data_IF_713982837717
#
_entry.id   IF_713982837717
#
_cell.length_a   1.000
_cell.length_b   1.000
_cell.length_c   1.000
_cell.angle_alpha   90.00
_cell.angle_beta   90.00
_cell.angle_gamma   90.00
#
_symmetry.space_group_name_H-M   'P 1'
#
loop_
_entity.id
_entity.type
_entity.pdbx_description
1 polymer ?
#
# COMPACT_ATOMS: atom_id res chain seq x y z
N UNK A 1 -4.17 -13.75 8.83
CA UNK A 1 -4.30 -12.17 8.39
C UNK A 1 -4.13 -11.33 9.61
N UNK A 2 -3.43 -10.18 9.67
CA UNK A 2 -3.53 -9.51 11.46
C UNK A 2 -3.89 -8.12 10.62
N UNK A 3 -4.95 -7.02 11.03
CA UNK A 3 -4.98 -6.19 10.47
C UNK A 3 -4.97 -5.23 12.04
N UNK A 4 -3.68 -3.65 11.83
CA UNK A 4 -3.36 -3.08 13.24
C UNK A 4 -3.46 -1.77 12.13
N UNK A 5 -4.41 -0.89 13.20
CA UNK A 5 -4.31 0.58 12.51
C UNK A 5 -4.00 1.40 13.81
N UNK A 6 -3.47 2.75 13.24
CA UNK A 6 -3.12 3.27 14.58
C UNK A 6 -4.55 4.57 14.32
N UNK A 7 -4.06 5.34 13.49
CA UNK A 7 -5.47 6.27 13.43
C UNK A 7 -5.77 6.97 11.66
N UNK A 8 -6.97 6.09 11.27
CA UNK A 8 -6.87 6.20 10.10
C UNK A 8 -8.58 7.22 9.87
N UNK A 9 -8.39 8.01 10.75
CA UNK A 9 -9.60 8.69 11.06
C UNK A 9 -9.61 10.23 9.62
N UNK A 10 -10.34 11.00 9.64
CA UNK A 10 -10.63 12.04 8.82
C UNK A 10 -9.58 12.28 7.57
N UNK A 11 -9.25 10.82 6.78
CA UNK A 11 -8.84 10.81 5.28
C UNK A 11 -9.45 11.92 4.36
N UNK A 12 -8.97 12.45 3.29
CA UNK A 12 -9.28 12.74 1.94
C UNK A 12 -10.21 11.37 1.13
N UNK A 13 -11.30 11.63 0.55
CA UNK A 13 -12.35 10.56 -0.42
C UNK A 13 -10.57 9.77 -0.75
N UNK A 14 -10.08 10.39 -1.29
CA UNK A 14 -9.43 10.08 -2.49
C UNK A 14 -8.79 9.27 -2.18
N UNK A 15 -7.64 9.90 -0.88
CA UNK A 15 -6.62 8.52 -0.05
C UNK A 15 -7.02 7.76 0.38
N UNK A 16 -8.44 7.25 1.01
CA UNK A 16 -9.07 6.48 1.12
C UNK A 16 -9.30 5.04 0.04
N UNK A 17 -9.75 5.65 -0.85
CA UNK A 17 -9.73 4.71 -1.62
C UNK A 17 -8.45 4.38 -2.60
N UNK A 18 -7.79 5.00 -2.69
CA UNK A 18 -6.50 4.88 -2.88
C UNK A 18 -5.47 4.08 -2.13
N UNK A 19 -5.85 4.24 -0.66
CA UNK A 19 -5.50 3.27 0.63
C UNK A 19 -6.16 1.77 0.33
N UNK A 20 -7.56 2.07 0.13
CA UNK A 20 -8.10 0.36 0.28
C UNK A 20 -7.99 -0.48 -1.05
N UNK A 21 -7.71 0.70 -2.26
CA UNK A 21 -7.18 -0.22 -3.70
C UNK A 21 -5.73 -1.09 -3.80
N UNK A 22 -5.12 -0.31 -2.92
CA UNK A 22 -3.39 -0.60 -2.63
C UNK A 22 -3.61 -1.79 -1.56
N UNK A 23 -4.45 -1.75 -0.75
CA UNK A 23 -4.16 -2.96 0.24
C UNK A 23 -5.11 -3.82 -0.31
N UNK A 24 -5.98 -3.89 -1.09
CA UNK A 24 -6.67 -4.85 -2.03
C UNK A 24 -5.99 -5.81 -3.05
N UNK A 25 -4.92 -4.85 -4.16
CA UNK A 25 -4.37 -5.70 -4.91
C UNK A 25 -3.27 -6.35 -4.56
N UNK A 26 -2.63 -5.42 -3.29
CA UNK A 26 -1.48 -6.39 -2.52
C UNK A 26 -2.07 -7.58 -2.07
N UNK A 27 -3.51 -7.83 -1.10
CA UNK A 27 -3.66 -9.04 -0.72
C UNK A 27 -4.21 -9.68 -1.74
N UNK A 28 -4.47 -9.22 -3.10
CA UNK A 28 -4.96 -10.48 -4.17
C UNK A 28 -3.18 -10.80 -4.39
N UNK A 29 -2.11 -10.01 -4.31
CA UNK A 29 -1.13 -10.80 -5.13
C UNK A 29 -0.13 -11.91 -4.12
N UNK A 30 -0.65 -11.55 -2.84
CA UNK A 30 -0.34 -12.90 -1.78
C UNK A 30 -1.24 -13.68 -1.66
N UNK A 31 -2.54 -13.68 -1.89
CA UNK A 31 -3.12 -14.98 -2.01
C UNK A 31 -3.08 -15.72 -3.49
N UNK A 32 -2.52 -15.10 -4.76
CA UNK A 32 -2.46 -15.58 -5.52
C UNK A 32 -0.87 -16.44 -6.41
N UNK A 33 0.43 -15.28 -5.25
CA UNK A 33 1.74 -15.50 -5.64
C UNK A 33 2.61 -16.14 -4.70
N UNK A 34 1.64 -15.41 -3.30
CA UNK A 34 2.87 -15.82 -1.92
C UNK A 34 3.46 -17.17 -1.38
N UNK A 35 2.04 -17.55 -1.28
CA UNK A 35 2.29 -19.25 -0.66
C UNK A 35 2.51 -18.82 0.45
N UNK A 36 2.25 -17.62 1.38
CA UNK A 36 2.17 -17.43 2.58
C UNK A 36 1.17 -17.80 3.61
N UNK A 37 1.90 -18.27 4.78
CA UNK A 37 0.82 -18.20 6.12
C UNK A 37 0.48 -17.22 6.89
N UNK A 38 1.28 -15.91 6.63
CA UNK A 38 1.18 -14.83 7.64
C UNK A 38 0.88 -13.84 6.63
N UNK A 39 -0.13 -12.77 6.82
CA UNK A 39 -0.44 -11.31 6.34
C UNK A 39 -0.36 -10.41 7.14
N UNK A 40 0.22 -9.48 6.98
CA UNK A 40 0.02 -8.17 8.64
C UNK A 40 -0.33 -7.10 7.32
N UNK A 41 -1.33 -6.32 7.79
CA UNK A 41 -2.07 -5.29 7.21
C UNK A 41 -1.41 -4.18 8.41
N UNK A 42 -1.00 -3.39 8.10
CA UNK A 42 -0.84 -1.81 8.65
C UNK A 42 -1.08 -0.45 8.12
N UNK A 43 -2.04 0.19 9.02
CA UNK A 43 -2.29 1.49 8.64
C UNK A 43 -1.62 2.71 9.58
N UNK A 44 -1.33 3.27 9.51
CA UNK A 44 -0.89 4.91 10.45
C UNK A 44 -0.59 5.99 9.82
N UNK A 45 -0.47 6.98 10.86
CA UNK A 45 0.30 8.50 10.09
C UNK A 45 1.87 8.69 10.09
N UNK A 46 2.16 9.11 9.66
CA UNK A 46 3.66 9.81 9.88
C UNK A 46 3.00 11.27 10.68
N UNK A 47 4.30 11.66 11.49
CA UNK A 47 4.40 12.68 12.12
C UNK A 47 4.26 14.10 11.11
N UNK A 48 4.00 13.26 9.63
CA UNK A 48 3.98 14.59 9.12
C UNK A 48 2.80 14.42 8.22
N UNK A 49 1.27 13.93 8.60
CA UNK A 49 0.06 13.68 8.41
C UNK A 49 -0.05 12.75 7.44
N UNK A 50 1.29 12.40 6.29
CA UNK A 50 0.95 11.12 5.44
C UNK A 50 0.17 9.64 6.38
N UNK A 51 -0.91 9.32 5.60
CA UNK A 51 -1.29 7.82 5.40
C UNK A 51 -0.41 6.82 5.29
N UNK A 52 0.46 5.88 6.17
CA UNK A 52 1.37 4.76 5.65
C UNK A 52 0.04 3.95 5.41
N UNK A 53 0.25 2.96 4.56
CA UNK A 53 -0.31 1.27 4.42
C UNK A 53 0.97 0.06 4.11
N UNK A 54 0.62 -0.75 4.87
CA UNK A 54 1.77 -1.65 4.03
C UNK A 54 0.88 -3.02 5.15
N UNK A 55 1.58 -4.10 4.07
CA UNK A 55 0.71 -5.22 3.26
C UNK A 55 2.25 -5.92 3.66
N UNK A 56 2.42 -6.93 3.97
CA UNK A 56 3.73 -7.80 4.35
C UNK A 56 3.07 -9.02 4.58
N UNK A 57 3.69 -9.81 3.82
CA UNK A 57 3.73 -11.70 3.63
C UNK A 57 4.77 -12.35 4.51
N UNK A 58 4.89 -13.71 4.65
CA UNK A 58 5.96 -14.16 5.18
C UNK A 58 6.14 -15.78 3.93
N UNK A 59 5.79 -15.33 2.20
CA UNK A 59 5.77 -15.89 1.74
C UNK A 59 7.22 -16.08 0.88
N UNK A 60 7.08 -16.65 -0.39
CA UNK A 60 8.03 -16.74 -1.05
C UNK A 60 8.95 -15.74 -1.85
N UNK A 61 7.84 -14.28 -1.62
CA UNK A 61 8.55 -12.83 -2.05
C UNK A 61 8.17 -13.08 -3.86
N UNK A 62 9.00 -11.99 -4.51
CA UNK A 62 8.83 -12.05 -5.79
C UNK A 62 10.13 -12.44 -6.74
N UNK A 63 10.16 -12.94 -7.72
CA UNK A 63 11.58 -13.62 -8.12
C UNK A 63 11.81 -12.45 -8.89
N UNK A 64 13.61 -12.32 -8.74
CA UNK A 64 13.85 -11.37 -9.51
C UNK A 64 13.91 -10.80 -11.03
N UNK A 65 13.40 -12.01 -11.73
CA UNK A 65 13.49 -11.76 -13.18
C UNK A 65 11.84 -12.28 -13.63
N UNK A 66 11.08 -11.74 -12.49
CA UNK A 66 9.80 -11.99 -12.58
C UNK A 66 9.10 -10.54 -13.15
N UNK A 67 8.53 -10.52 -14.81
CA UNK A 67 7.99 -9.00 -15.21
C UNK A 67 7.46 -8.16 -14.20
N UNK A 68 7.55 -6.79 -14.19
CA UNK A 68 6.38 -6.20 -13.33
C UNK A 68 4.97 -6.46 -13.99
N UNK A 69 4.50 -7.43 -13.41
CA UNK A 69 2.63 -7.38 -13.63
C UNK A 69 1.83 -5.97 -13.65
N UNK A 70 0.74 -5.91 -14.36
CA UNK A 70 -0.03 -5.46 -14.29
C UNK A 70 -0.52 -5.00 -12.80
N UNK A 71 -0.58 -5.97 -11.91
CA UNK A 71 -0.81 -5.39 -10.59
C UNK A 71 0.16 -4.49 -9.73
N UNK A 72 1.06 -4.74 -9.56
CA UNK A 72 2.89 -4.14 -9.55
C UNK A 72 2.90 -2.51 -9.78
N UNK A 73 2.36 -2.24 -11.25
CA UNK A 73 2.46 -1.18 -12.05
C UNK A 73 0.89 -0.28 -11.17
N UNK A 74 0.01 -0.95 -11.25
CA UNK A 74 -1.21 -0.10 -10.95
C UNK A 74 -0.83 0.21 -9.48
N UNK A 75 -0.45 -0.56 -8.33
CA UNK A 75 0.34 -0.13 -7.38
C UNK A 75 1.17 1.05 -7.21
N UNK A 76 2.19 1.35 -8.08
CA UNK A 76 2.79 2.59 -8.15
C UNK A 76 2.20 3.77 -8.62
N UNK A 77 1.39 3.52 -9.71
CA UNK A 77 0.86 4.72 -10.34
C UNK A 77 -0.36 4.94 -9.05
N UNK A 78 -1.39 4.19 -8.81
CA UNK A 78 -2.35 4.90 -8.04
C UNK A 78 -1.78 5.82 -6.85
N UNK A 79 -0.40 5.66 -6.01
CA UNK A 79 0.48 6.20 -4.93
C UNK A 79 0.81 7.70 -6.10
N UNK A 80 1.25 7.31 -7.35
CA UNK A 80 1.63 8.72 -7.39
C UNK A 80 0.32 9.51 -8.07
N UNK A 81 -0.91 9.05 -8.46
CA UNK A 81 -2.00 9.54 -8.71
C UNK A 81 -2.23 11.05 -7.44
N UNK A 82 -1.91 10.60 -5.98
CA UNK A 82 -2.09 11.71 -5.05
C UNK A 82 -0.85 12.15 -4.49
N UNK A 83 0.04 12.28 -5.62
CA UNK A 83 1.45 12.92 -5.02
C UNK A 83 2.11 12.14 -4.29
N UNK A 84 1.69 10.58 -3.84
CA UNK A 84 2.17 9.44 -3.19
C UNK A 84 3.29 8.75 -3.24
N UNK A 85 3.59 7.88 -2.73
CA UNK A 85 4.41 6.97 -3.15
C UNK A 85 4.03 5.09 -3.23
N UNK A 86 3.99 4.29 -3.59
CA UNK A 86 4.20 2.70 -3.32
C UNK A 86 5.51 2.56 -3.98
N UNK A 87 6.30 1.05 -2.75
CA UNK A 87 6.93 0.59 -3.26
C UNK A 87 6.83 -0.85 -2.64
N UNK A 88 7.33 -1.58 -3.85
CA UNK A 88 7.44 -3.11 -3.40
C UNK A 88 8.87 -3.42 -3.20
N UNK A 89 8.92 -4.21 -2.05
CA UNK A 89 10.62 -4.76 -1.58
C UNK A 89 10.02 -6.44 -0.90
N UNK A 90 11.33 -6.86 -1.43
CA UNK A 90 11.03 -8.89 -0.51
C UNK A 90 12.50 -8.57 0.01
N UNK A 91 12.70 -8.42 1.19
CA UNK A 91 13.04 -9.08 2.09
C UNK A 91 14.01 -9.91 2.19
N UNK A 92 15.30 -9.73 2.25
CA UNK A 92 16.48 -10.93 2.36
C UNK A 92 15.78 -12.12 3.68
N UNK A 93 14.53 -11.80 4.27
CA UNK A 93 14.24 -12.20 5.34
C UNK A 93 13.27 -13.21 4.59
N UNK A 94 12.61 -13.02 3.51
CA UNK A 94 11.40 -14.11 2.77
C UNK A 94 10.40 -12.86 2.42
N UNK A 95 9.20 -13.29 2.28
CA UNK A 95 8.18 -12.64 2.07
C UNK A 95 8.21 -11.17 1.00
N UNK A 96 7.39 -10.45 1.07
CA UNK A 96 7.08 -9.28 0.06
C UNK A 96 6.38 -8.19 0.98
N UNK A 97 7.03 -7.01 1.01
CA UNK A 97 6.50 -5.80 1.24
C UNK A 97 5.77 -4.67 0.33
N UNK A 98 4.71 -4.43 0.48
CA UNK A 98 3.86 -3.69 -0.17
C UNK A 98 4.03 -2.64 0.84
N UNK A 99 4.48 -1.17 0.18
CA UNK A 99 4.36 0.24 1.27
C UNK A 99 4.18 1.31 0.40
N UNK A 100 2.58 1.87 0.85
CA UNK A 100 2.14 3.09 0.36
C UNK A 100 2.67 3.97 1.46
N UNK A 101 2.74 4.94 0.77
CA UNK A 101 2.58 6.95 1.69
C UNK A 101 1.95 7.58 0.88
N UNK A 102 0.84 8.14 1.69
CA UNK A 102 -0.06 8.62 0.72
C UNK A 102 -0.38 9.97 1.74
N UNK A 103 0.13 11.41 1.06
CA UNK A 103 -0.49 12.87 1.37
C UNK A 103 -1.58 12.63 2.06
N UNK A 104 -1.75 12.76 3.36
CA UNK A 104 -3.32 12.84 4.13
C UNK A 104 -3.78 13.99 4.64
N UNK A 105 -3.10 15.14 4.90
CA UNK A 105 -3.23 16.53 5.16
C UNK A 105 -4.08 17.20 4.10
N UNK A 106 -5.17 17.73 4.23
CA UNK A 106 -5.84 18.33 2.67
C UNK A 106 -5.64 18.84 2.23
N UNK A 107 -4.92 18.54 1.22
CA UNK A 107 -4.12 19.51 -0.05
C UNK A 107 -4.88 19.30 -0.86
N UNK A 108 -6.43 19.73 -1.37
CA UNK A 108 -7.23 19.43 -2.46
C UNK A 108 -9.03 19.74 -2.43
N UNK A 109 -8.74 20.99 -1.51
CA UNK A 109 -10.15 21.59 -2.08
C UNK A 109 -10.59 23.09 -1.72
N UNK A 110 -9.29 24.09 -2.49
CA UNK A 110 -9.37 24.81 -2.49
C UNK A 110 -9.74 25.57 -4.25
N UNK A 111 -10.03 25.85 -4.76
CA UNK A 111 -10.48 26.45 -6.18
C UNK A 111 -11.34 26.42 -6.97
N UNK A 112 -12.61 26.63 -7.47
CA UNK A 112 -13.06 28.11 -7.39
C UNK A 112 -14.26 29.00 -8.54
N UNK A 113 -14.65 29.41 -7.60
CA UNK A 113 -16.08 30.24 -8.04
C UNK A 113 -17.20 29.70 -7.95
#
# INVERSE_FOLDING_TARGET
MTVEAGDPADLPAAVEVAAYRIASEALANVARHASARRVRVTLGRQDDGALVVAVADDGVGIAPDAPAGVGLVSLRERGAELGGRCAVECPASGGTVVRAVLPADGGGAGGGR
#
